data_IF_934736187359
#
_entry.id   IF_934736187359
#
_cell.length_a   1.000
_cell.length_b   1.000
_cell.length_c   1.000
_cell.angle_alpha   90.00
_cell.angle_beta   90.00
_cell.angle_gamma   90.00
#
_symmetry.space_group_name_H-M   'P 1'
#
loop_
_entity.id
_entity.type
_entity.pdbx_description
1 polymer ?
#
# COMPACT_ATOMS: atom_id res chain seq x y z
N UNK A 1 -11.37 -23.37 -6.37
CA UNK A 1 -10.38 -22.44 -6.72
C UNK A 1 -9.91 -21.43 -6.15
N UNK A 2 -8.57 -21.51 -5.61
CA UNK A 2 -8.11 -20.32 -4.68
C UNK A 2 -7.85 -19.35 -4.80
N UNK A 3 -8.89 -18.32 -4.85
CA UNK A 3 -8.96 -17.27 -4.91
C UNK A 3 -8.12 -16.43 -3.87
N UNK A 4 -6.93 -15.79 -4.02
CA UNK A 4 -5.65 -15.30 -3.55
C UNK A 4 -6.41 -13.56 -3.01
N UNK A 5 -7.38 -13.22 -3.55
CA UNK A 5 -7.73 -11.50 -3.81
C UNK A 5 -9.44 -11.75 -3.03
N UNK A 6 -10.00 -10.79 -1.92
CA UNK A 6 -11.31 -10.14 -2.62
C UNK A 6 -11.61 -9.00 -2.29
N UNK A 7 -12.96 -8.45 -3.29
CA UNK A 7 -12.83 -7.12 -3.55
C UNK A 7 -11.95 -6.17 -4.50
N UNK A 8 -11.72 -5.27 -3.96
CA UNK A 8 -10.84 -4.44 -4.26
C UNK A 8 -8.87 -4.69 -3.65
N UNK A 9 -9.09 -5.91 -3.03
CA UNK A 9 -7.44 -6.42 -2.88
C UNK A 9 -6.37 -6.04 -3.70
N UNK A 10 -6.38 -6.34 -4.92
CA UNK A 10 -5.64 -6.08 -5.88
C UNK A 10 -5.14 -4.63 -6.33
N UNK A 11 -6.07 -3.41 -5.41
CA UNK A 11 -5.44 -2.11 -5.35
C UNK A 11 -4.11 -2.36 -5.04
N UNK A 12 -3.74 -2.47 -4.15
CA UNK A 12 -2.37 -2.97 -3.16
C UNK A 12 -0.94 -2.80 -4.58
N UNK A 13 -1.10 -3.30 -5.43
CA UNK A 13 -0.23 -3.22 -6.65
C UNK A 13 0.14 -2.04 -7.18
N UNK A 14 -0.64 -1.45 -7.81
CA UNK A 14 -1.19 -0.34 -8.42
C UNK A 14 -0.90 0.72 -7.62
N UNK A 15 -0.95 0.79 -6.24
CA UNK A 15 -0.91 2.04 -5.48
C UNK A 15 0.23 1.84 -4.98
N UNK A 16 1.09 0.54 -4.51
CA UNK A 16 2.92 0.58 -4.15
C UNK A 16 3.36 0.63 -5.44
N UNK A 17 3.78 0.15 -6.24
CA UNK A 17 4.34 0.22 -7.51
C UNK A 17 3.99 1.42 -8.28
N UNK A 18 2.84 2.41 -8.18
CA UNK A 18 2.96 3.49 -8.85
C UNK A 18 3.42 4.32 -8.12
N UNK A 19 3.17 4.51 -6.53
CA UNK A 19 3.62 5.22 -5.71
C UNK A 19 5.11 5.64 -5.96
N UNK A 20 5.82 4.29 -5.91
CA UNK A 20 7.19 4.17 -5.25
C UNK A 20 7.88 4.64 -6.31
N UNK A 21 7.38 4.69 -7.95
CA UNK A 21 7.86 4.48 -9.00
C UNK A 21 7.88 6.19 -9.31
N UNK A 22 6.96 6.65 -8.90
CA UNK A 22 6.70 8.62 -8.95
C UNK A 22 7.59 9.24 -8.08
N UNK A 23 7.60 8.69 -6.92
CA UNK A 23 8.57 9.37 -5.85
C UNK A 23 9.55 8.99 -5.90
N UNK A 24 10.51 8.08 -6.52
CA UNK A 24 11.57 7.77 -6.75
C UNK A 24 11.95 8.33 -7.58
N UNK A 25 11.17 8.53 -9.54
CA UNK A 25 11.61 9.04 -10.12
C UNK A 25 11.64 10.38 -10.26
N UNK A 26 10.94 10.90 -9.81
CA UNK A 26 11.07 12.82 -8.92
C UNK A 26 12.42 13.10 -7.87
N UNK A 27 12.23 11.73 -6.74
CA UNK A 27 13.27 12.08 -5.62
C UNK A 27 15.24 12.17 -6.43
N UNK A 28 15.28 10.84 -7.52
CA UNK A 28 16.31 10.65 -8.00
C UNK A 28 16.51 11.93 -9.40
N UNK A 29 15.36 12.42 -9.77
CA UNK A 29 15.58 13.75 -10.72
C UNK A 29 16.35 14.53 -9.96
N UNK A 30 15.81 15.29 -8.37
CA UNK A 30 15.90 16.42 -8.04
C UNK A 30 17.54 15.89 -7.35
N UNK A 31 17.85 14.68 -7.18
CA UNK A 31 19.26 14.19 -6.34
C UNK A 31 19.87 14.65 -7.28
N UNK A 32 20.33 14.42 -8.47
CA UNK A 32 20.84 14.54 -9.64
C UNK A 32 21.09 15.90 -10.09
N UNK A 33 19.84 17.07 -10.00
CA UNK A 33 20.23 18.53 -10.15
C UNK A 33 20.55 18.67 -9.00
N UNK A 34 20.78 18.36 -7.95
CA UNK A 34 21.61 18.99 -7.11
C UNK A 34 22.95 17.94 -6.30
N UNK A 35 23.47 17.71 -7.32
CA UNK A 35 25.05 17.31 -7.63
C UNK A 35 25.31 15.87 -6.20
N UNK A 36 23.84 15.41 -6.18
CA UNK A 36 24.10 14.27 -5.48
C UNK A 36 23.89 12.80 -6.07
N UNK A 37 23.91 12.02 -6.87
CA UNK A 37 23.77 10.90 -7.29
C UNK A 37 23.99 9.94 -6.78
N UNK A 38 24.95 9.64 -5.57
CA UNK A 38 25.28 8.83 -4.54
C UNK A 38 24.24 8.63 -3.94
N UNK A 39 22.99 9.46 -3.72
CA UNK A 39 21.98 8.97 -3.08
C UNK A 39 20.96 8.77 -2.96
N UNK A 40 21.14 8.21 -4.63
CA UNK A 40 19.68 7.35 -5.27
C UNK A 40 19.06 6.62 -4.39
N UNK A 41 19.93 5.73 -3.62
CA UNK A 41 19.04 4.64 -2.71
C UNK A 41 18.23 5.18 -1.37
N UNK A 42 18.27 6.45 -0.76
CA UNK A 42 17.67 7.53 -0.51
C UNK A 42 16.29 8.14 -1.15
N UNK A 43 16.06 8.19 -2.16
CA UNK A 43 15.07 8.59 -3.24
C UNK A 43 14.13 7.14 -3.46
N UNK A 44 14.80 5.82 -3.16
CA UNK A 44 14.00 4.53 -3.60
C UNK A 44 13.42 4.07 -2.28
N UNK A 45 14.08 4.85 -0.98
CA UNK A 45 13.39 4.19 0.30
C UNK A 45 12.66 5.50 0.39
N UNK A 46 12.47 6.82 -0.09
CA UNK A 46 11.64 7.73 0.35
C UNK A 46 10.39 7.08 -0.75
N UNK A 47 10.39 6.49 -1.92
CA UNK A 47 9.46 6.40 -2.67
C UNK A 47 8.72 5.11 -1.87
N UNK A 48 9.85 4.07 -1.48
CA UNK A 48 8.82 2.84 -0.36
C UNK A 48 7.96 3.29 0.56
N UNK A 49 8.87 4.35 1.17
CA UNK A 49 7.75 4.91 2.63
C UNK A 49 6.64 5.71 2.13
N UNK A 50 6.67 6.44 1.11
CA UNK A 50 5.28 6.72 0.24
C UNK A 50 4.53 5.47 -0.37
N UNK A 51 5.08 5.18 -0.50
CA UNK A 51 3.97 4.15 -1.13
C UNK A 51 3.71 3.41 0.08
N UNK A 52 4.30 2.91 1.13
CA UNK A 52 3.41 2.42 2.71
C UNK A 52 2.41 3.31 3.22
N UNK A 53 2.43 4.67 3.04
CA UNK A 53 2.09 5.47 3.68
C UNK A 53 0.74 5.59 2.47
N UNK A 54 0.52 5.78 1.40
CA UNK A 54 -0.34 5.55 0.29
C UNK A 54 -1.21 4.13 0.44
N UNK A 55 -0.35 3.66 0.45
CA UNK A 55 -1.23 2.09 0.47
C UNK A 55 -2.34 1.84 1.91
N UNK A 56 -1.60 2.39 3.32
CA UNK A 56 -2.31 2.83 3.92
C UNK A 56 -3.47 3.92 4.29
N UNK A 57 -3.24 4.50 3.77
CA UNK A 57 -4.28 5.20 3.34
C UNK A 57 -5.58 4.88 2.96
N UNK A 58 -5.64 4.37 1.69
CA UNK A 58 -5.98 3.67 0.38
C UNK A 58 -6.80 2.64 1.34
N UNK A 59 -6.08 1.26 2.14
CA UNK A 59 -6.60 0.72 2.64
C UNK A 59 -7.48 0.84 3.74
N UNK A 60 -7.13 1.77 5.07
CA UNK A 60 -8.53 2.18 5.64
C UNK A 60 -9.69 2.84 4.80
N UNK A 61 -8.77 3.54 3.61
CA UNK A 61 -10.59 4.04 3.16
C UNK A 61 -11.43 2.96 2.80
N UNK A 62 -10.93 1.75 2.03
CA UNK A 62 -11.52 0.65 1.50
C UNK A 62 -12.33 -0.27 2.83
N UNK A 63 -11.30 -0.61 3.74
CA UNK A 63 -11.91 -1.59 4.97
C UNK A 63 -12.86 -0.77 6.04
N UNK A 64 -13.01 0.95 6.15
CA UNK A 64 -13.59 1.24 6.70
C UNK A 64 -14.61 1.67 6.33
N UNK A 65 -15.63 1.19 5.77
CA UNK A 65 -16.62 1.77 4.95
C UNK A 65 -17.92 1.10 6.47
N UNK A 66 -18.88 1.50 6.38
CA UNK A 66 -19.72 1.06 7.40
C UNK A 66 -20.49 0.03 6.87
N UNK A 67 -20.86 -0.55 7.59
CA UNK A 67 -21.27 -2.05 7.03
C UNK A 67 -22.71 -1.87 6.78
N UNK A 68 -23.23 -2.55 5.76
CA UNK A 68 -24.61 -2.67 5.46
C UNK A 68 -25.76 -3.39 6.02
N UNK A 69 -26.80 -2.46 6.61
CA UNK A 69 -27.90 -3.28 6.79
C UNK A 69 -28.51 -3.59 5.77
N UNK A 70 -28.79 -5.06 6.14
CA UNK A 70 -29.75 -5.94 5.53
C UNK A 70 -30.40 -6.21 5.40
N UNK A 71 -32.00 -6.70 5.15
CA UNK A 71 -33.62 -7.57 5.98
C UNK A 71 -33.30 -9.03 5.42
N UNK A 72 -32.99 -9.95 5.97
CA UNK A 72 -33.02 -11.45 5.10
C UNK A 72 -34.90 -11.50 5.18
N UNK A 73 -35.34 -11.94 3.81
CA UNK A 73 -36.65 -12.03 3.50
C UNK A 73 -37.51 -12.91 4.20
N UNK A 74 -36.53 -14.33 4.54
CA UNK A 74 -36.86 -15.44 5.19
C UNK A 74 -36.98 -15.46 6.50
N UNK A 75 -36.24 -14.67 7.51
CA UNK A 75 -36.20 -14.56 8.53
C UNK A 75 -36.40 -13.31 9.16
N UNK A 76 -36.64 -12.28 8.44
CA UNK A 76 -36.62 -10.47 8.71
C UNK A 76 -35.77 -10.35 9.74
N UNK A 77 -34.41 -11.03 9.85
CA UNK A 77 -33.39 -10.80 10.79
C UNK A 77 -32.69 -9.81 9.99
N UNK A 78 -31.88 -8.83 10.59
CA UNK A 78 -30.82 -7.70 10.02
C UNK A 78 -29.30 -8.14 10.47
N UNK A 79 -29.07 -8.53 8.61
CA UNK A 79 -27.70 -9.30 8.77
C UNK A 79 -27.16 -7.49 8.08
N UNK A 80 -25.80 -7.68 9.05
CA UNK A 80 -24.73 -6.46 8.76
C UNK A 80 -23.39 -6.96 8.04
N UNK A 81 -23.79 -6.22 6.69
CA UNK A 81 -22.60 -7.12 5.57
C UNK A 81 -21.42 -6.42 6.01
N UNK A 82 -20.48 -6.70 5.68
CA UNK A 82 -18.80 -6.25 5.74
C UNK A 82 -18.38 -6.29 4.87
N UNK A 83 -17.98 -5.43 3.99
CA UNK A 83 -17.13 -5.94 3.01
C UNK A 83 -15.54 -5.77 3.40
N UNK A 84 -15.15 -6.77 3.04
CA UNK A 84 -13.42 -7.07 3.22
C UNK A 84 -12.90 -6.99 1.90
N UNK A 85 -11.86 -6.04 2.03
CA UNK A 85 -10.72 -6.40 0.67
C UNK A 85 -9.51 -6.49 1.22
N UNK A 86 -8.71 -7.49 0.55
CA UNK A 86 -8.24 -8.65 1.08
C UNK A 86 -6.94 -8.74 0.11
N UNK A 87 -5.65 -9.16 0.09
CA UNK A 87 -4.60 -9.88 -0.63
C UNK A 87 -3.69 -10.64 0.04
N UNK A 88 -4.27 -11.78 -0.72
CA UNK A 88 -4.02 -13.24 0.05
C UNK A 88 -4.40 -13.62 1.30
N UNK A 89 -5.46 -13.04 1.83
CA UNK A 89 -6.28 -12.81 3.19
C UNK A 89 -5.73 -12.00 4.05
N UNK A 90 -5.01 -10.96 3.57
CA UNK A 90 -4.48 -10.16 4.36
C UNK A 90 -4.73 -8.35 4.04
N UNK A 91 -5.87 -7.62 4.73
CA UNK A 91 -6.43 -6.30 4.67
C UNK A 91 -5.35 -5.88 4.08
N UNK A 92 -6.10 -5.01 2.45
CA UNK A 92 -5.25 -3.97 2.42
C UNK A 92 -3.93 -3.16 2.92
N UNK A 93 -4.37 -2.47 4.05
CA UNK A 93 -3.87 -1.78 4.80
C UNK A 93 -2.45 -2.15 5.58
N UNK A 94 -2.83 -3.47 5.89
CA UNK A 94 -1.42 -3.88 6.43
C UNK A 94 -0.53 -4.93 5.62
N UNK A 95 -0.60 -4.39 4.23
CA UNK A 95 0.36 -4.31 3.33
C UNK A 95 1.49 -3.68 3.54
N UNK A 96 0.92 -2.46 4.10
CA UNK A 96 1.85 -1.41 4.36
C UNK A 96 3.12 -1.43 4.94
N UNK A 97 2.68 -2.22 6.26
CA UNK A 97 3.87 -2.97 7.02
C UNK A 97 5.04 -4.13 5.86
N UNK A 98 4.71 -4.65 5.62
CA UNK A 98 6.10 -5.14 4.82
C UNK A 98 6.80 -4.38 3.56
N UNK A 99 6.25 -3.05 3.29
CA UNK A 99 6.40 -2.43 2.11
C UNK A 99 7.26 -1.06 3.00
N UNK A 100 6.84 -0.77 4.40
CA UNK A 100 7.90 0.24 5.31
C UNK A 100 8.88 -0.53 5.22
N UNK A 101 9.14 -1.94 5.85
CA UNK A 101 10.29 -2.54 6.01
C UNK A 101 11.33 -3.03 5.08
N UNK A 102 10.78 -3.53 4.00
CA UNK A 102 11.52 -3.08 2.62
C UNK A 102 11.88 -1.91 2.56
N UNK A 103 11.06 -0.53 2.93
CA UNK A 103 11.93 0.59 2.66
C UNK A 103 13.13 0.69 3.56
N UNK A 104 13.33 -0.03 4.59
CA UNK A 104 14.48 0.31 5.18
C UNK A 104 15.98 -0.50 4.41
N UNK A 105 15.81 -1.43 3.45
CA UNK A 105 17.03 -2.32 2.78
C UNK A 105 17.49 -1.40 1.86
N UNK A 106 17.09 0.14 0.90
CA UNK A 106 18.29 0.41 0.67
C UNK A 106 18.65 1.41 1.16
N UNK A 107 18.65 1.65 2.37
CA UNK A 107 19.04 2.99 3.39
C UNK A 107 20.11 2.18 4.06
N UNK A 108 20.58 0.82 4.10
CA UNK A 108 21.36 -0.01 4.67
C UNK A 108 22.33 -0.20 3.66
N UNK A 109 22.66 0.61 2.09
CA UNK A 109 23.22 0.72 0.82
C UNK A 109 23.99 2.14 1.03
N UNK A 110 23.04 3.14 1.78
CA UNK A 110 23.96 4.37 2.60
C UNK A 110 24.78 4.03 3.45
N UNK A 111 25.04 2.79 4.07
CA UNK A 111 25.95 3.22 5.72
C UNK A 111 27.18 2.83 4.65
N UNK A 112 27.43 2.55 3.59
CA UNK A 112 28.83 2.28 2.62
C UNK A 112 29.35 3.69 2.17
N UNK A 113 28.46 4.65 1.99
CA UNK A 113 28.89 5.90 1.24
C UNK A 113 29.68 7.27 2.42
#
# INVERSE_FOLDING_TARGET
MLFIWSGWGIVVIPVVVGTAVAVEAVGGLALRALGHPELIFLAISLGLFAAAAANWIVGRRLNGRAPRELIDPATSERVLLRRRHALFWVPVQYWSVPVALAALVPLLALRNL
#
